data_IF_459891854697
#
_entry.id   IF_459891854697
#
_cell.length_a   1.000
_cell.length_b   1.000
_cell.length_c   1.000
_cell.angle_alpha   90.00
_cell.angle_beta   90.00
_cell.angle_gamma   90.00
#
_symmetry.space_group_name_H-M   'P 1'
#
loop_
_entity.id
_entity.type
_entity.pdbx_description
1 polymer ?
#
# COMPACT_ATOMS: atom_id res chain seq x y z
N UNK A 1 7.90 5.57 -13.16
CA UNK A 1 7.49 4.53 -14.18
C UNK A 1 6.91 3.01 -12.92
N UNK A 2 5.90 2.99 -12.85
CA UNK A 2 5.63 1.82 -11.97
C UNK A 2 5.55 0.23 -12.72
N UNK A 3 6.09 0.18 -13.92
CA UNK A 3 5.74 -1.04 -14.59
C UNK A 3 5.86 -2.41 -14.26
N UNK A 4 6.61 -2.83 -13.01
CA UNK A 4 6.53 -4.22 -12.60
C UNK A 4 5.73 -4.60 -11.81
N UNK A 5 4.57 -4.38 -11.56
CA UNK A 5 3.47 -4.77 -11.00
C UNK A 5 2.13 -4.45 -11.17
N UNK A 6 1.17 -5.41 -12.12
CA UNK A 6 -0.16 -5.65 -11.98
C UNK A 6 -0.96 -5.21 -13.13
N UNK A 7 -0.35 -5.21 -13.87
CA UNK A 7 -0.43 -4.95 -15.56
C UNK A 7 -2.01 -5.28 -15.91
N UNK A 8 -2.70 -4.17 -16.45
CA UNK A 8 -4.23 -4.75 -16.85
C UNK A 8 -4.43 -4.71 -18.34
N UNK A 9 -5.07 -5.85 -18.94
CA UNK A 9 -6.02 -5.33 -20.43
C UNK A 9 -6.26 -4.13 -20.71
N UNK A 10 -6.37 -3.22 -21.71
CA UNK A 10 -6.57 -2.03 -22.12
C UNK A 10 -8.58 -2.36 -22.30
N UNK A 11 -9.45 -3.23 -21.91
CA UNK A 11 -10.66 -3.26 -21.75
C UNK A 11 -11.40 -3.55 -20.35
N UNK A 12 -9.97 -3.68 -19.41
CA UNK A 12 -10.30 -3.72 -18.27
C UNK A 12 -11.60 -3.25 -17.40
N UNK A 13 -12.66 -3.33 -16.71
CA UNK A 13 -13.82 -2.71 -16.38
C UNK A 13 -13.85 -3.12 -14.74
N UNK A 14 -14.30 -2.20 -13.70
CA UNK A 14 -14.92 -2.74 -12.23
C UNK A 14 -15.71 -3.33 -12.56
N UNK A 15 -16.04 -4.68 -11.78
CA UNK A 15 -17.11 -5.36 -11.71
C UNK A 15 -17.63 -5.32 -10.49
N UNK A 16 -17.49 -4.50 -9.87
CA UNK A 16 -18.29 -4.01 -8.66
C UNK A 16 -18.87 -2.38 -9.21
N UNK A 17 -20.21 -2.22 -9.15
CA UNK A 17 -20.37 -0.91 -9.53
C UNK A 17 -19.77 0.50 -8.27
N UNK A 18 -19.58 1.69 -9.50
CA UNK A 18 -18.87 2.53 -8.53
C UNK A 18 -19.23 3.16 -7.60
N UNK A 19 -20.45 3.16 -6.94
CA UNK A 19 -21.27 3.57 -5.86
C UNK A 19 -20.76 2.49 -4.56
N UNK A 20 -20.22 1.38 -4.87
CA UNK A 20 -19.83 0.51 -3.56
C UNK A 20 -18.16 0.53 -3.66
N UNK A 21 -17.45 1.15 -4.37
CA UNK A 21 -16.36 1.49 -4.85
C UNK A 21 -15.41 2.06 -4.52
N UNK A 22 -16.39 3.21 -4.51
CA UNK A 22 -16.17 4.76 -3.32
C UNK A 22 -15.63 4.90 -2.40
N UNK A 23 -14.48 5.87 -2.30
CA UNK A 23 -13.94 5.89 -0.88
C UNK A 23 -15.56 6.47 0.06
N UNK A 24 -15.87 6.44 1.40
CA UNK A 24 -16.95 7.21 1.72
C UNK A 24 -17.19 8.22 1.66
N UNK A 25 -16.03 9.31 1.68
CA UNK A 25 -15.57 10.41 2.29
C UNK A 25 -15.32 11.36 0.58
N UNK A 26 -15.23 10.28 -0.28
CA UNK A 26 -14.97 10.95 -1.60
C UNK A 26 -15.74 10.30 -2.85
N UNK A 27 -16.89 10.95 -3.53
CA UNK A 27 -17.64 10.47 -4.19
C UNK A 27 -16.88 10.24 -5.85
N UNK A 28 -17.79 9.60 -6.71
CA UNK A 28 -17.00 9.94 -8.04
C UNK A 28 -17.66 11.16 -8.41
N UNK A 29 -16.43 11.70 -9.49
CA UNK A 29 -17.25 12.97 -9.88
C UNK A 29 -18.97 12.11 -10.77
N UNK A 30 -19.36 13.70 -11.33
CA UNK A 30 -20.77 13.50 -12.24
C UNK A 30 -20.38 13.43 -13.51
N UNK A 31 -18.93 13.78 -13.72
CA UNK A 31 -18.26 13.17 -15.18
C UNK A 31 -18.80 11.52 -16.10
N UNK A 32 -18.20 11.08 -14.89
CA UNK A 32 -18.19 9.49 -14.80
C UNK A 32 -19.43 8.94 -14.99
N UNK A 33 -20.33 9.08 -15.94
CA UNK A 33 -21.82 8.43 -15.98
C UNK A 33 -21.96 6.90 -15.77
N UNK A 34 -21.27 6.07 -15.98
CA UNK A 34 -20.95 4.73 -15.91
C UNK A 34 -21.04 3.89 -14.48
N UNK A 35 -21.52 2.75 -14.63
CA UNK A 35 -21.95 2.00 -13.17
C UNK A 35 -20.88 1.40 -13.29
N UNK A 36 -19.94 0.65 -14.05
CA UNK A 36 -18.87 0.33 -14.21
C UNK A 36 -17.39 0.96 -14.91
N UNK A 37 -17.15 1.67 -14.27
CA UNK A 37 -16.38 2.55 -15.65
C UNK A 37 -14.53 1.60 -15.80
N UNK A 38 -14.31 2.14 -16.96
CA UNK A 38 -12.99 1.58 -17.04
C UNK A 38 -11.78 1.85 -16.19
N UNK A 39 -10.69 1.15 -16.37
CA UNK A 39 -9.44 0.88 -15.77
C UNK A 39 -8.65 2.62 -15.43
N UNK A 40 -8.99 3.28 -16.68
CA UNK A 40 -8.21 4.52 -16.82
C UNK A 40 -8.93 5.66 -16.11
N UNK A 41 -10.13 5.20 -16.45
CA UNK A 41 -11.15 6.32 -15.06
C UNK A 41 -11.07 6.08 -13.56
N UNK A 42 -10.81 4.85 -13.33
CA UNK A 42 -10.78 4.15 -12.04
C UNK A 42 -9.01 4.94 -11.77
N UNK A 43 -8.28 4.94 -12.56
CA UNK A 43 -7.04 5.32 -11.85
C UNK A 43 -6.89 7.05 -11.97
N UNK A 44 -7.23 7.59 -12.54
CA UNK A 44 -7.80 8.97 -12.34
C UNK A 44 -8.74 9.61 -11.33
N UNK A 45 -9.76 8.95 -10.82
CA UNK A 45 -10.36 8.74 -9.74
C UNK A 45 -9.21 8.32 -8.32
N UNK A 46 -8.77 7.60 -8.77
CA UNK A 46 -7.66 7.40 -7.25
C UNK A 46 -6.61 8.63 -7.11
N UNK A 47 -6.02 8.82 -8.31
CA UNK A 47 -5.19 9.93 -8.40
C UNK A 47 -5.91 11.06 -8.18
N UNK A 48 -7.08 11.17 -8.39
CA UNK A 48 -7.99 12.71 -7.92
C UNK A 48 -8.12 12.57 -6.43
N UNK A 49 -8.19 11.74 -5.82
CA UNK A 49 -8.36 11.24 -4.27
C UNK A 49 -6.84 11.67 -3.48
N UNK A 50 -6.18 11.13 -4.35
CA UNK A 50 -4.32 11.43 -3.70
C UNK A 50 -4.37 12.95 -3.60
N UNK A 51 -4.66 13.25 -4.71
CA UNK A 51 -4.22 15.09 -4.90
C UNK A 51 -5.27 15.79 -3.97
N UNK A 52 -6.96 15.35 -3.61
CA UNK A 52 -7.79 16.08 -2.66
C UNK A 52 -7.46 15.77 -1.17
N UNK A 53 -6.47 14.94 -0.94
CA UNK A 53 -6.28 15.24 0.67
C UNK A 53 -4.63 14.83 0.74
N UNK A 54 -3.87 15.43 -0.17
CA UNK A 54 -2.64 15.69 -0.32
C UNK A 54 -1.62 14.91 -0.02
N UNK A 55 -2.40 13.48 -0.65
CA UNK A 55 -1.25 12.35 -0.33
C UNK A 55 0.20 12.54 -0.64
N UNK A 56 0.27 12.69 -1.66
CA UNK A 56 1.41 12.52 -2.79
C UNK A 56 2.73 12.85 -2.40
N UNK A 57 2.69 14.00 -1.08
CA UNK A 57 3.84 14.73 -0.30
C UNK A 57 4.13 13.00 0.67
N UNK A 58 3.50 12.27 1.08
CA UNK A 58 4.02 11.40 1.49
C UNK A 58 4.29 10.50 1.12
N UNK A 59 4.61 9.87 -0.49
CA UNK A 59 4.47 9.06 -1.41
C UNK A 59 6.37 9.01 -1.89
N UNK A 60 7.03 8.45 -1.92
CA UNK A 60 8.57 8.29 -1.94
C UNK A 60 8.39 7.34 -3.42
N UNK A 61 8.20 7.82 -5.16
CA UNK A 61 8.27 6.79 -5.67
C UNK A 61 9.67 6.49 -6.23
N UNK A 62 9.97 5.47 -7.25
CA UNK A 62 11.23 5.05 -7.28
C UNK A 62 12.16 4.03 -6.13
N UNK A 63 11.40 3.88 -5.19
CA UNK A 63 11.81 3.50 -3.71
C UNK A 63 11.16 2.23 -3.67
N UNK A 64 11.89 1.04 -4.04
CA UNK A 64 11.86 -0.09 -3.63
C UNK A 64 12.22 -0.86 -2.14
N UNK A 65 11.24 -1.39 -1.57
CA UNK A 65 11.04 -2.12 0.14
C UNK A 65 11.94 -3.30 -0.27
N UNK A 66 12.71 -3.95 0.10
CA UNK A 66 13.58 -4.72 -0.44
C UNK A 66 13.83 -5.75 0.69
N UNK A 67 13.72 -5.38 2.44
CA UNK A 67 13.37 -5.79 3.41
C UNK A 67 12.71 -5.07 4.92
N UNK A 68 12.49 -6.48 5.49
CA UNK A 68 11.69 -5.37 6.68
C UNK A 68 11.99 -6.49 7.79
N UNK A 69 12.27 -5.89 9.06
CA UNK A 69 13.07 -6.35 10.35
C UNK A 69 12.53 -6.08 11.37
N UNK A 70 12.08 -6.92 12.33
CA UNK A 70 11.54 -6.45 14.07
C UNK A 70 12.74 -6.40 14.82
N UNK A 71 13.41 -4.67 15.11
CA UNK A 71 13.81 -4.92 16.40
C UNK A 71 13.23 -4.48 17.70
N UNK A 72 12.96 -5.82 18.60
CA UNK A 72 12.68 -5.49 19.47
C UNK A 72 12.22 -6.62 20.71
N UNK A 73 13.25 -6.95 21.70
CA UNK A 73 13.17 -7.53 22.76
C UNK A 73 13.62 -9.09 22.51
N UNK A 74 14.46 -8.80 23.67
CA UNK A 74 14.81 -10.94 23.64
C UNK A 74 13.91 -11.90 23.51
N UNK A 75 14.03 -12.96 23.43
CA UNK A 75 13.22 -14.21 23.11
C UNK A 75 12.01 -14.64 24.32
N UNK A 76 12.34 -13.85 25.63
CA UNK A 76 11.22 -14.46 26.29
C UNK A 76 9.66 -13.27 26.20
N UNK A 77 10.24 -12.37 25.84
CA UNK A 77 8.47 -11.33 25.73
C UNK A 77 8.00 -11.99 24.38
N UNK A 78 8.07 -13.01 23.95
CA UNK A 78 7.71 -13.24 22.22
C UNK A 78 6.77 -14.01 22.30
N UNK A 79 6.21 -14.13 23.23
CA UNK A 79 4.90 -15.54 23.39
C UNK A 79 3.37 -14.59 23.60
N UNK A 80 4.04 -13.39 24.24
CA UNK A 80 2.21 -12.54 24.24
C UNK A 80 2.05 -11.86 22.65
N UNK A 81 2.73 -12.17 21.45
CA UNK A 81 2.32 -11.72 20.47
C UNK A 81 1.27 -12.18 19.56
N UNK A 82 0.15 -12.94 20.12
CA UNK A 82 -0.76 -13.40 19.91
C UNK A 82 -1.78 -12.20 19.74
N UNK A 83 -1.84 -11.25 20.48
CA UNK A 83 -3.00 -9.99 20.78
C UNK A 83 -2.29 -8.94 20.17
N UNK A 84 -2.65 -7.79 19.86
CA UNK A 84 -2.28 -6.59 18.97
C UNK A 84 -1.70 -6.52 20.56
N UNK A 85 -0.83 -6.19 20.63
CA UNK A 85 0.23 -5.82 22.01
C UNK A 85 -0.28 -6.23 23.20
N UNK A 86 -1.34 -6.98 23.51
CA UNK A 86 -1.91 -7.91 24.94
C UNK A 86 -2.05 -6.68 25.95
N UNK A 87 -1.93 -5.56 25.93
CA UNK A 87 -1.75 -4.88 26.55
C UNK A 87 -2.70 -3.26 26.78
N UNK A 88 -4.19 -3.17 25.78
CA UNK A 88 -4.79 -2.32 25.62
C UNK A 88 -3.95 -1.01 25.12
N UNK A 89 -2.70 -1.18 24.80
CA UNK A 89 -2.27 -0.39 23.29
C UNK A 89 -1.68 -0.48 22.17
N UNK A 90 -1.88 -0.10 20.99
CA UNK A 90 -2.09 0.16 20.11
C UNK A 90 -0.27 -0.06 19.15
N UNK A 91 0.22 0.20 19.91
CA UNK A 91 1.98 0.31 19.74
C UNK A 91 2.58 -0.01 20.95
N UNK A 92 3.47 -1.17 20.37
CA UNK A 92 4.34 -1.87 21.73
C UNK A 92 5.78 -0.66 21.51
N UNK A 93 5.73 0.23 22.34
CA UNK A 93 7.31 1.16 22.34
C UNK A 93 8.35 0.71 22.36
N UNK A 94 8.48 -0.49 23.18
CA UNK A 94 9.88 -1.39 23.54
C UNK A 94 10.52 -1.61 21.66
N UNK A 95 9.96 -1.73 20.48
CA UNK A 95 10.08 -2.73 19.17
C UNK A 95 9.95 -1.30 18.36
N UNK A 96 11.19 -1.46 17.53
CA UNK A 96 11.28 -0.60 16.10
C UNK A 96 10.98 -1.84 14.84
N UNK A 97 10.82 -1.25 13.72
CA UNK A 97 11.19 -1.84 12.39
C UNK A 97 11.85 -1.02 11.65
N UNK A 98 12.76 -1.64 11.31
CA UNK A 98 13.35 -1.48 10.02
C UNK A 98 13.41 -1.87 9.07
N UNK A 99 13.11 -0.67 8.08
CA UNK A 99 12.84 -1.21 6.43
C UNK A 99 13.82 -0.79 6.06
N UNK A 100 14.33 -1.68 4.86
CA UNK A 100 15.27 -1.43 3.89
C UNK A 100 14.85 -1.06 2.90
N UNK A 101 15.42 -0.02 2.27
CA UNK A 101 14.89 0.39 0.73
C UNK A 101 15.80 0.36 -0.12
N UNK A 102 15.95 0.04 -1.56
CA UNK A 102 16.85 0.57 -2.46
C UNK A 102 16.20 1.86 -3.42
N UNK A 103 16.45 2.47 -3.65
CA UNK A 103 16.72 3.81 -4.09
C UNK A 103 17.14 3.52 -6.06
N UNK A 104 15.76 3.41 -6.93
CA UNK A 104 16.38 3.10 -8.10
C UNK A 104 17.29 4.44 -9.06
N UNK A 105 17.03 5.52 -8.15
CA UNK A 105 17.23 6.69 -9.12
C UNK A 105 19.29 6.84 -8.66
N UNK A 106 19.27 6.13 -7.52
CA UNK A 106 21.15 6.36 -6.86
C UNK A 106 21.47 5.28 -6.67
N UNK A 107 20.48 4.08 -7.31
CA UNK A 107 21.22 2.85 -6.66
C UNK A 107 21.94 2.76 -5.40
N UNK A 108 20.96 3.48 -4.15
CA UNK A 108 21.46 3.22 -3.06
C UNK A 108 20.56 2.78 -2.10
N UNK A 109 20.85 1.75 -1.09
CA UNK A 109 20.20 1.20 -0.21
C UNK A 109 20.26 2.24 1.21
N UNK A 110 19.39 2.29 1.50
CA UNK A 110 18.74 2.88 3.13
C UNK A 110 17.86 2.24 3.88
N UNK A 111 17.92 2.73 5.19
CA UNK A 111 17.43 1.85 6.47
C UNK A 111 16.60 2.82 6.70
N UNK A 112 15.10 2.77 7.01
CA UNK A 112 14.05 3.48 7.95
C UNK A 112 14.15 2.69 8.76
N UNK A 113 13.84 3.83 9.91
CA UNK A 113 13.26 2.77 11.39
C UNK A 113 11.67 3.85 11.94
N UNK A 114 10.99 2.53 11.74
CA UNK A 114 9.67 3.22 12.24
C UNK A 114 8.89 2.33 13.22
N UNK A 115 7.86 3.25 14.07
CA UNK A 115 7.45 2.62 14.88
C UNK A 115 6.24 1.17 14.67
N UNK A 116 5.88 1.37 13.24
CA UNK A 116 4.72 0.70 12.70
C UNK A 116 5.03 0.02 11.04
N UNK A 117 4.45 -0.82 10.21
CA UNK A 117 4.51 -0.96 9.22
C UNK A 117 3.35 -1.34 8.57
N UNK A 118 2.94 -0.95 7.41
CA UNK A 118 1.37 -0.93 7.15
C UNK A 118 1.45 -1.97 5.25
N UNK A 119 1.44 -2.29 5.24
CA UNK A 119 1.67 -3.74 4.12
C UNK A 119 0.77 -3.38 2.68
N UNK A 120 0.96 -2.48 1.79
CA UNK A 120 -0.36 -2.48 0.75
C UNK A 120 0.19 -3.14 -0.57
N UNK A 121 0.61 -3.92 -0.34
CA UNK A 121 1.62 -4.77 -2.10
C UNK A 121 0.35 -4.87 -3.06
N UNK A 122 -0.77 -5.42 -2.49
CA UNK A 122 -2.02 -6.17 -3.70
C UNK A 122 -1.34 -7.68 -3.52
N UNK A 123 -2.48 -8.48 -3.89
CA UNK A 123 -2.46 -9.98 -4.31
C UNK A 123 -1.92 -10.33 -5.54
N UNK A 124 -2.30 -9.63 -6.87
CA UNK A 124 -2.22 -9.86 -8.12
C UNK A 124 -1.02 -9.34 -8.76
N UNK A 125 0.52 -8.94 -8.08
CA UNK A 125 1.19 -8.10 -8.09
C UNK A 125 2.51 -9.10 -8.45
N UNK A 126 2.56 -10.31 -8.33
CA UNK A 126 3.65 -11.18 -8.48
C UNK A 126 3.58 -12.00 -9.56
N UNK A 127 4.73 -13.06 -9.51
CA UNK A 127 4.87 -14.25 -10.99
C UNK A 127 3.43 -15.02 -11.07
N UNK A 128 2.93 -14.80 -12.54
CA UNK A 128 1.88 -15.47 -12.82
C UNK A 128 1.93 -16.94 -12.07
N UNK A 129 0.87 -17.62 -11.84
CA UNK A 129 0.42 -18.62 -11.49
C UNK A 129 0.42 -19.72 -12.49
N UNK A 130 1.01 -20.34 -13.44
CA UNK A 130 0.93 -20.78 -14.35
C UNK A 130 1.25 -22.74 -14.05
N UNK A 131 0.26 -23.34 -14.09
CA UNK A 131 0.48 -24.79 -13.37
C UNK A 131 0.55 -25.64 -14.81
#
# INVERSE_FOLDING_TARGET
>A
MLEECGSTIACTKLQTPKTLYQFSDFPWPSSVTENFPAQHKVFDYVQSYAQHFDLIKHIRFNTKVVGIEYEGLSDKETQSCSLWNGNSQPFSFKGKWKVVVDSTENNSTEVHKVDFVILCMGQYCDVPNIP
#
